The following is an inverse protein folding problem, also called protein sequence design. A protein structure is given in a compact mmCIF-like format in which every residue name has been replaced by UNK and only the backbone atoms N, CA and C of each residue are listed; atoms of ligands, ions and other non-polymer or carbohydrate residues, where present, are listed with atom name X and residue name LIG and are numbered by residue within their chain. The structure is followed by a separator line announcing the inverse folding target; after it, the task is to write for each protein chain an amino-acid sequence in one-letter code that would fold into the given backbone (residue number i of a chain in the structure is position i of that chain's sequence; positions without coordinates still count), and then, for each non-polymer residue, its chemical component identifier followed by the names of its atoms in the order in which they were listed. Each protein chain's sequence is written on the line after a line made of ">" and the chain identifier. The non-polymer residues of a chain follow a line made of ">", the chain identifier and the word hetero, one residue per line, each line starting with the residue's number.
data_IF_458546906227
#
_entry.id   IF_458546906227
#
_cell.length_a   1.000
_cell.length_b   1.000
_cell.length_c   1.000
_cell.angle_alpha   90.00
_cell.angle_beta   90.00
_cell.angle_gamma   90.00
#
_symmetry.space_group_name_H-M   'P 1'
#
loop_
_entity.id
_entity.type
_entity.pdbx_description
1 polymer ?
#
# COMPACT_ATOMS: atom_id res chain seq x y z
N UNK A 1 -29.51 -14.39 -48.50
CA UNK A 1 -28.61 -14.12 -47.08
C UNK A 1 -27.48 -14.08 -46.97
N UNK A 2 -26.80 -12.44 -46.36
CA UNK A 2 -25.98 -12.38 -46.38
C UNK A 2 -25.02 -12.52 -44.84
N UNK A 3 -24.17 -13.39 -44.52
CA UNK A 3 -23.99 -14.32 -43.53
C UNK A 3 -22.53 -13.12 -43.23
N UNK A 4 -23.55 -12.53 -42.22
CA UNK A 4 -22.13 -11.25 -41.43
C UNK A 4 -21.06 -12.00 -40.71
N UNK A 5 -19.84 -12.54 -41.24
CA UNK A 5 -18.75 -13.24 -39.78
C UNK A 5 -18.21 -11.82 -39.55
N UNK A 6 -18.68 -11.83 -38.47
CA UNK A 6 -17.91 -10.52 -37.64
C UNK A 6 -16.59 -11.32 -37.55
N UNK A 7 -15.25 -10.65 -37.68
CA UNK A 7 -14.18 -10.98 -37.69
C UNK A 7 -14.04 -10.65 -36.12
N UNK A 8 -13.52 -12.25 -34.99
CA UNK A 8 -13.20 -11.89 -33.83
C UNK A 8 -11.82 -11.93 -34.13
N UNK A 9 -11.03 -10.84 -34.32
CA UNK A 9 -9.59 -10.36 -33.52
C UNK A 9 -9.25 -10.83 -32.19
N UNK A 10 -8.53 -12.11 -32.46
CA UNK A 10 -8.17 -12.94 -31.09
C UNK A 10 -6.37 -11.65 -31.30
N UNK A 11 -6.43 -11.02 -29.76
CA UNK A 11 -5.04 -10.31 -29.65
C UNK A 11 -3.79 -11.31 -29.64
N UNK A 12 -3.20 -11.35 -31.08
CA UNK A 12 -1.57 -11.68 -31.15
C UNK A 12 -1.13 -10.76 -30.19
N UNK A 13 -0.03 -12.07 -29.32
CA UNK A 13 1.30 -11.70 -28.59
C UNK A 13 2.12 -11.38 -29.64
N UNK A 14 2.31 -9.99 -29.75
CA UNK A 14 3.27 -9.65 -31.11
C UNK A 14 4.41 -9.56 -29.81
N UNK A 15 5.41 -10.47 -30.27
CA UNK A 15 6.54 -10.04 -29.68
C UNK A 15 7.48 -8.67 -29.93
N UNK A 16 7.67 -8.03 -29.48
CA UNK A 16 9.28 -6.43 -29.61
C UNK A 16 8.26 -5.33 -29.49
N UNK A 17 7.35 -4.97 -29.27
CA UNK A 17 6.38 -3.61 -28.79
C UNK A 17 5.74 -3.46 -27.49
N UNK A 18 5.36 -4.21 -26.83
CA UNK A 18 5.12 -3.75 -25.31
C UNK A 18 5.81 -3.33 -24.12
N UNK A 19 6.19 -2.76 -24.58
CA UNK A 19 6.93 -1.87 -22.78
C UNK A 19 6.05 -1.98 -21.73
N UNK A 20 6.42 -2.24 -20.56
CA UNK A 20 5.82 -3.09 -19.62
C UNK A 20 5.30 -1.18 -19.34
N UNK A 21 3.65 -1.71 -19.90
CA UNK A 21 2.64 -0.62 -20.00
C UNK A 21 2.80 -0.25 -18.22
N UNK A 22 2.98 0.57 -17.68
CA UNK A 22 2.61 0.86 -15.86
C UNK A 22 0.87 0.58 -15.56
N UNK A 23 0.35 -0.16 -14.60
CA UNK A 23 -0.87 -0.57 -14.60
C UNK A 23 -1.19 0.44 -14.01
N UNK A 24 -2.34 1.52 -14.45
CA UNK A 24 -2.78 2.51 -14.12
C UNK A 24 -3.64 3.00 -12.28
N UNK A 25 -3.76 1.21 -12.38
CA UNK A 25 -4.19 0.78 -10.73
C UNK A 25 -3.20 1.63 -9.53
N UNK A 26 -1.61 1.25 -10.17
CA UNK A 26 -0.50 1.45 -8.97
C UNK A 26 -0.29 3.04 -9.24
N UNK A 27 -0.18 3.74 -8.12
CA UNK A 27 -0.01 5.02 -8.03
C UNK A 27 1.57 5.18 -6.94
N UNK A 28 2.49 5.10 -8.02
CA UNK A 28 4.07 5.43 -7.37
C UNK A 28 3.89 6.72 -6.65
N UNK A 29 4.36 6.69 -5.12
CA UNK A 29 4.76 7.91 -4.50
C UNK A 29 6.24 8.35 -4.36
N UNK A 30 6.72 9.64 -4.50
CA UNK A 30 8.11 9.77 -3.82
C UNK A 30 8.88 9.37 -3.08
N UNK A 31 8.21 8.65 -1.56
CA UNK A 31 8.67 8.20 -0.37
C UNK A 31 8.69 6.74 -0.88
N UNK A 32 9.16 6.07 -2.02
CA UNK A 32 9.18 4.93 -2.52
C UNK A 32 8.17 3.96 -2.14
N UNK A 33 6.87 4.15 -1.79
CA UNK A 33 5.50 3.59 -1.47
C UNK A 33 4.64 3.44 -2.80
N UNK A 34 3.85 2.07 -3.61
CA UNK A 34 2.77 2.35 -4.35
C UNK A 34 1.64 2.21 -3.51
N UNK A 35 0.77 2.84 -3.92
CA UNK A 35 -0.89 3.17 -3.85
C UNK A 35 -1.46 2.22 -4.75
N UNK A 36 -2.57 1.68 -4.20
CA UNK A 36 -2.93 0.01 -4.96
C UNK A 36 -4.75 1.26 -4.88
N UNK A 37 -4.90 1.46 -5.70
CA UNK A 37 -6.03 2.38 -5.98
C UNK A 37 -7.36 1.20 -6.03
N UNK A 38 -7.25 -0.01 -6.25
CA UNK A 38 -8.32 -0.72 -6.42
C UNK A 38 -8.86 -1.57 -4.88
N UNK A 39 -7.17 -1.51 -4.19
CA UNK A 39 -7.53 -2.37 -3.01
C UNK A 39 -7.60 -1.69 -2.02
N UNK A 40 -6.68 -0.72 -1.98
CA UNK A 40 -6.83 0.03 -0.71
C UNK A 40 -5.59 0.15 0.12
N UNK A 41 -4.63 -0.47 -0.70
CA UNK A 41 -3.36 -1.26 -0.12
C UNK A 41 -2.20 0.03 -0.64
N UNK A 42 -1.50 -0.54 0.66
CA UNK A 42 -0.34 0.39 0.14
C UNK A 42 1.19 -0.27 0.51
N UNK A 43 2.12 -0.46 -0.97
CA UNK A 43 3.09 -1.51 -0.61
C UNK A 43 4.44 -0.39 -0.77
N UNK A 44 5.70 -1.34 0.10
CA UNK A 44 6.38 -0.62 -0.44
C UNK A 44 6.85 -0.96 -1.59
N UNK A 45 7.39 0.04 -3.23
CA UNK A 45 8.18 -0.49 -3.58
C UNK A 45 9.11 -1.02 -4.40
N UNK A 46 10.34 -1.62 -3.20
CA UNK A 46 11.45 -2.36 -3.60
C UNK A 46 11.12 -3.61 -2.41
N UNK A 47 11.53 -4.84 -2.72
CA UNK A 47 11.48 -5.77 -2.23
C UNK A 47 12.47 -5.32 -1.03
N UNK A 48 12.05 -6.14 0.45
CA UNK A 48 13.23 -5.66 1.45
C UNK A 48 14.72 -5.91 1.20
N UNK A 49 15.06 -5.24 1.59
CA UNK A 49 16.90 -5.19 1.50
C UNK A 49 17.35 -4.38 -0.19
N UNK A 50 16.59 -3.94 -0.64
CA UNK A 50 17.10 -3.04 -1.82
C UNK A 50 16.27 -1.41 -1.80
N UNK A 51 17.13 -0.75 -2.10
CA UNK A 51 16.14 0.37 -2.30
C UNK A 51 16.76 2.20 -3.38
N UNK A 52 16.42 3.08 -2.68
CA UNK A 52 16.76 4.28 -4.21
C UNK A 52 15.96 4.21 -5.46
N UNK A 53 16.37 5.01 -6.40
CA UNK A 53 15.45 4.92 -7.25
C UNK A 53 15.40 3.92 -8.83
N UNK A 54 14.62 2.83 -8.50
CA UNK A 54 14.06 1.74 -9.67
C UNK A 54 14.70 0.76 -9.06
N UNK A 55 14.69 0.96 -7.68
CA UNK A 55 14.88 0.13 -6.42
C UNK A 55 16.58 -0.55 -6.57
N UNK A 56 17.80 0.52 -7.16
CA UNK A 56 18.66 0.36 -7.52
C UNK A 56 20.07 0.02 -6.73
N UNK A 57 19.89 -0.01 -5.38
CA UNK A 57 20.38 0.10 -4.53
C UNK A 57 20.23 -1.39 -3.92
N UNK A 58 21.60 -1.64 -3.13
CA UNK A 58 21.59 -3.43 -1.99
C UNK A 58 21.41 -4.95 -2.76
N UNK A 59 20.90 -5.33 -2.19
CA UNK A 59 20.72 -6.82 -2.91
C UNK A 59 19.42 -7.24 -2.16
N UNK A 60 18.10 -7.73 -2.59
CA UNK A 60 17.07 -8.48 -2.62
C UNK A 60 16.92 -9.85 -0.95
N UNK A 61 16.74 -9.04 0.08
CA UNK A 61 16.94 -9.83 1.45
C UNK A 61 15.86 -11.19 0.99
N UNK A 62 16.50 -12.39 1.33
CA UNK A 62 15.61 -13.59 1.83
C UNK A 62 16.23 -14.25 2.94
N UNK A 63 14.91 -14.31 4.20
CA UNK A 63 14.82 -14.66 5.17
C UNK A 63 14.34 -15.81 5.34
N UNK A 64 14.68 -16.53 6.32
CA UNK A 64 13.21 -17.66 7.02
C UNK A 64 11.61 -17.24 7.11
N UNK A 65 10.69 -17.92 7.30
CA UNK A 65 9.51 -16.72 7.56
C UNK A 65 9.27 -16.41 8.75
N UNK A 66 9.71 -16.53 10.05
CA UNK A 66 9.85 -16.45 11.09
C UNK A 66 10.52 -14.99 11.53
N UNK A 67 11.66 -15.05 10.61
CA UNK A 67 12.24 -13.84 10.43
C UNK A 67 11.60 -13.00 9.80
N UNK A 68 11.48 -13.03 8.31
CA UNK A 68 10.61 -12.63 7.70
C UNK A 68 9.34 -11.03 8.07
N UNK A 69 9.26 -12.30 8.88
CA UNK A 69 7.26 -12.13 9.87
C UNK A 69 7.97 -10.97 10.67
N UNK A 70 8.99 -11.22 12.02
CA UNK A 70 9.23 -10.43 12.25
C UNK A 70 10.06 -8.95 11.83
N UNK A 71 10.77 -9.15 10.71
CA UNK A 71 11.09 -8.19 9.85
C UNK A 71 9.75 -7.11 9.84
N UNK A 72 9.11 -7.55 9.24
CA UNK A 72 7.57 -7.03 8.73
C UNK A 72 7.01 -6.06 9.74
N UNK A 73 6.96 -6.74 10.65
CA UNK A 73 6.17 -6.28 11.90
C UNK A 73 7.40 -4.64 12.88
N UNK A 74 8.61 -5.22 12.58
CA UNK A 74 9.56 -3.87 13.09
C UNK A 74 10.07 -2.45 11.81
N UNK A 75 9.65 -3.30 10.71
CA UNK A 75 9.55 -2.34 9.63
C UNK A 75 9.26 -0.65 9.71
N UNK A 76 9.90 0.09 9.85
CA UNK A 76 9.56 2.09 10.18
C UNK A 76 9.63 2.36 8.29
N UNK A 77 9.03 2.93 7.74
CA UNK A 77 9.31 3.21 6.47
C UNK A 77 8.27 4.07 6.10
N UNK A 78 8.68 5.73 5.17
CA UNK A 78 7.92 6.41 4.78
C UNK A 78 6.64 7.11 5.95
N UNK A 79 7.11 6.80 6.79
CA UNK A 79 6.30 7.31 8.08
C UNK A 79 5.36 6.29 8.78
N UNK A 80 5.31 5.46 8.25
CA UNK A 80 4.33 4.31 8.79
C UNK A 80 5.01 2.82 9.22
N UNK A 81 4.89 2.30 10.43
CA UNK A 81 5.08 1.41 11.57
C UNK A 81 4.40 0.02 11.16
N UNK A 82 3.29 0.23 10.91
CA UNK A 82 1.98 -1.14 10.42
C UNK A 82 2.15 -1.87 9.27
N UNK A 83 3.91 -1.53 9.01
CA UNK A 83 3.46 -2.63 7.83
C UNK A 83 3.28 -4.22 8.53
N UNK A 84 3.68 -4.98 7.02
CA UNK A 84 2.81 -6.65 7.21
C UNK A 84 3.26 -7.47 6.00
N UNK A 85 3.62 -8.14 6.24
CA UNK A 85 3.39 -9.85 4.99
C UNK A 85 2.02 -9.40 4.52
N UNK A 86 2.50 -9.61 3.35
CA UNK A 86 1.10 -9.77 2.01
C UNK A 86 -0.01 -11.07 2.74
N UNK A 87 -0.92 -11.26 2.23
CA UNK A 87 -1.60 -12.19 1.98
C UNK A 87 -1.53 -13.00 0.73
N UNK A 88 -1.66 -14.32 0.64
CA UNK A 88 -1.39 -14.61 -0.94
C UNK A 88 -2.75 -14.13 -2.06
N UNK A 89 -3.53 -13.92 -1.55
CA UNK A 89 -4.76 -12.85 -2.33
C UNK A 89 -4.31 -11.16 -2.60
N UNK A 90 -3.48 -10.62 -1.65
CA UNK A 90 -3.18 -9.52 -2.06
C UNK A 90 -1.82 -9.67 -2.68
N UNK A 91 -0.75 -10.68 -2.30
CA UNK A 91 0.42 -10.73 -3.52
C UNK A 91 0.26 -11.28 -5.13
N UNK A 92 -0.55 -12.12 -5.07
CA UNK A 92 -0.87 -12.27 -6.37
C UNK A 92 -1.75 -11.02 -7.21
N UNK A 93 -2.29 -10.49 -6.24
CA UNK A 93 -3.00 -9.42 -6.75
C UNK A 93 -1.78 -8.32 -8.16
N UNK A 94 -0.63 -8.81 -7.22
CA UNK A 94 0.27 -7.83 -8.15
C UNK A 94 0.60 -8.31 -9.51
N UNK A 95 0.37 -9.74 -9.35
CA UNK A 95 0.48 -9.98 -11.03
C UNK A 95 -0.46 -10.23 -12.21
N UNK A 96 -0.05 -10.02 -12.99
CA UNK A 96 -0.91 -9.77 -14.42
C UNK A 96 -0.54 -10.92 -15.40
N UNK A 97 -2.26 -11.74 -16.61
CA UNK A 97 -1.67 -12.43 -17.39
C UNK A 97 -0.98 -11.15 -18.35
N UNK A 98 0.24 -12.12 -18.64
CA UNK A 98 1.15 -11.63 -19.84
C UNK A 98 1.25 -12.70 -20.78
N UNK A 99 1.61 -12.38 -21.67
CA UNK A 99 1.67 -13.13 -23.40
C UNK A 99 2.59 -14.81 -22.78
N UNK A 100 3.57 -14.61 -22.07
CA UNK A 100 3.77 -16.31 -21.97
C UNK A 100 3.94 -16.49 -20.01
N UNK A 101 3.11 -16.06 -19.82
CA UNK A 101 2.36 -16.88 -18.16
C UNK A 101 2.38 -15.55 -17.24
N UNK A 102 2.60 -15.61 -16.24
CA UNK A 102 1.83 -14.27 -14.89
C UNK A 102 3.13 -13.33 -15.16
N UNK A 103 2.57 -11.91 -14.77
CA UNK A 103 3.78 -11.41 -15.42
C UNK A 103 3.58 -9.91 -13.83
N UNK A 104 4.55 -9.21 -13.38
CA UNK A 104 4.33 -8.19 -12.85
C UNK A 104 4.88 -6.97 -13.27
N UNK A 105 3.84 -5.83 -13.04
CA UNK A 105 4.41 -4.45 -13.65
C UNK A 105 5.79 -4.00 -12.84
N UNK A 106 6.68 -4.44 -14.01
CA UNK A 106 8.29 -3.87 -13.74
C UNK A 106 8.78 -2.14 -13.69
N UNK A 107 7.98 -1.69 -14.76
CA UNK A 107 7.92 -0.19 -13.80
C UNK A 107 7.71 0.03 -12.61
N UNK A 108 6.55 -0.19 -11.79
CA UNK A 108 5.56 0.33 -10.84
C UNK A 108 7.13 -0.87 -9.77
N UNK A 109 6.71 -1.98 -9.91
CA UNK A 109 7.45 -2.69 -9.13
C UNK A 109 8.93 -3.85 -9.52
N UNK A 110 9.94 -2.41 -9.56
CA UNK A 110 10.82 -2.83 -10.22
C UNK A 110 12.20 -3.59 -9.60
N UNK A 111 12.87 -4.06 -10.27
CA UNK A 111 13.74 -5.35 -9.98
C UNK A 111 13.20 -6.29 -8.53
N UNK A 112 12.23 -6.66 -9.12
CA UNK A 112 11.23 -7.82 -8.01
C UNK A 112 12.01 -9.48 -8.30
N UNK A 113 12.49 -9.54 -7.78
CA UNK A 113 13.60 -11.19 -8.39
C UNK A 113 12.42 -12.23 -8.46
N UNK A 114 12.93 -12.84 -9.36
CA UNK A 114 12.02 -13.96 -10.27
C UNK A 114 12.16 -15.18 -9.19
N UNK A 115 11.33 -14.91 -7.93
CA UNK A 115 11.53 -16.13 -7.28
C UNK A 115 10.34 -16.22 -6.26
N UNK A 116 10.18 -17.09 -4.88
CA UNK A 116 9.94 -17.31 -3.77
C UNK A 116 9.36 -15.94 -3.20
N UNK A 117 8.76 -15.39 -2.78
CA UNK A 117 8.05 -14.76 -1.37
C UNK A 117 7.32 -15.03 -0.81
N UNK A 118 7.34 -14.62 0.49
CA UNK A 118 6.65 -15.00 1.70
C UNK A 118 5.71 -14.20 1.49
N UNK A 119 4.34 -15.07 2.28
CA UNK A 119 3.00 -14.53 2.86
C UNK A 119 2.59 -14.85 3.76
N UNK A 120 1.59 -13.89 4.81
CA UNK A 120 1.25 -13.86 5.70
C UNK A 120 0.41 -15.34 6.11
N UNK A 121 -0.01 -15.97 5.11
CA UNK A 121 -1.37 -17.13 5.08
C UNK A 121 -0.62 -18.16 5.52
N UNK A 122 -0.75 -18.91 6.88
CA UNK A 122 -0.23 -20.12 7.30
C UNK A 122 -0.13 -21.33 6.72
N UNK A 123 0.95 -22.16 6.58
CA UNK A 123 0.97 -23.82 5.59
C UNK A 123 0.33 -24.56 6.72
N UNK A 124 -0.52 -25.05 7.08
CA UNK A 124 -1.08 -26.03 7.44
C UNK A 124 -0.58 -26.98 8.47
N UNK A 125 0.67 -27.55 7.64
CA UNK A 125 1.47 -29.16 8.20
C UNK A 125 2.92 -28.79 9.36
N UNK A 126 3.42 -27.28 9.18
CA UNK A 126 4.64 -27.31 10.17
C UNK A 126 4.30 -26.11 11.12
N UNK A 127 5.03 -26.19 12.09
CA UNK A 127 5.49 -24.86 12.90
C UNK A 127 6.14 -23.56 11.59
N UNK A 128 5.63 -22.69 12.22
CA UNK A 128 6.32 -21.61 11.43
C UNK A 128 6.62 -21.70 9.96
N UNK A 129 5.73 -22.22 9.30
CA UNK A 129 5.16 -22.32 7.32
C UNK A 129 4.47 -21.90 6.87
N UNK A 130 4.34 -20.74 6.06
CA UNK A 130 3.47 -20.18 5.24
C UNK A 130 3.36 -20.30 3.76
N UNK A 131 2.52 -20.03 2.96
CA UNK A 131 2.64 -19.92 1.66
C UNK A 131 3.49 -18.73 0.71
N UNK A 132 4.23 -19.28 -0.33
CA UNK A 132 4.62 -18.36 -0.93
C UNK A 132 4.40 -18.11 -2.47
N UNK A 133 4.63 -17.31 -3.08
CA UNK A 133 4.15 -16.79 -4.30
C UNK A 133 5.80 -16.86 -5.10
N UNK A 134 5.77 -17.60 -6.09
CA UNK A 134 7.18 -17.48 -7.14
C UNK A 134 6.91 -16.58 -8.17
N UNK A 135 7.64 -15.42 -8.27
CA UNK A 135 7.30 -14.52 -8.86
C UNK A 135 7.77 -15.02 -10.56
N UNK A 136 8.61 -15.79 -10.60
CA UNK A 136 9.17 -16.35 -12.29
C UNK A 136 7.76 -16.93 -12.72
N UNK A 137 6.85 -17.31 -11.69
CA UNK A 137 6.04 -18.45 -12.80
C UNK A 137 4.63 -18.52 -12.44
N UNK A 138 4.42 -17.11 -11.33
CA UNK A 138 2.89 -17.24 -10.60
C UNK A 138 2.46 -17.97 -9.52
N UNK A 139 3.47 -19.35 -9.27
CA UNK A 139 3.20 -20.62 -8.87
C UNK A 139 2.65 -20.17 -7.22
N UNK A 140 1.60 -20.55 -6.66
CA UNK A 140 1.21 -20.76 -5.08
C UNK A 140 2.01 -21.91 -4.36
N UNK A 141 2.89 -21.76 -4.05
CA UNK A 141 3.46 -23.19 -2.97
C UNK A 141 3.38 -23.39 -1.57
N UNK A 142 3.68 -24.06 -0.90
CA UNK A 142 3.92 -24.23 0.50
C UNK A 142 5.47 -23.90 0.66
N UNK A 143 6.10 -23.25 1.63
CA UNK A 143 6.98 -22.88 1.69
C UNK A 143 7.48 -23.14 3.62
N UNK A 144 8.66 -24.10 3.39
CA UNK A 144 8.84 -24.70 4.86
C UNK A 144 10.01 -23.46 5.84
N UNK A 145 9.61 -24.48 7.37
CA UNK A 145 10.15 -23.34 7.96
C UNK A 145 11.97 -23.31 7.96
N UNK A 146 12.55 -23.83 7.15
CA UNK A 146 13.96 -23.69 6.73
C UNK A 146 14.18 -23.17 5.48
N UNK A 147 13.18 -22.95 4.70
CA UNK A 147 13.33 -22.30 3.28
C UNK A 147 13.80 -20.79 3.52
N UNK A 148 14.36 -20.15 2.39
CA UNK A 148 14.20 -18.94 2.28
C UNK A 148 13.73 -18.42 1.16
N UNK A 149 12.67 -17.19 2.07
CA UNK A 149 12.02 -16.13 0.87
C UNK A 149 12.15 -14.88 0.68
N UNK A 150 11.80 -14.37 -0.43
CA UNK A 150 11.52 -13.02 -0.54
C UNK A 150 11.02 -12.36 -0.07
N UNK A 151 10.88 -10.79 0.39
CA UNK A 151 10.20 -9.76 1.02
C UNK A 151 9.40 -8.59 0.69
N UNK A 152 8.20 -8.32 0.27
CA UNK A 152 8.17 -7.33 0.00
C UNK A 152 6.42 -6.57 1.42
N UNK A 153 6.72 -6.13 1.65
CA UNK A 153 6.17 -5.07 2.71
C UNK A 153 4.43 -4.51 2.07
N UNK A 154 3.67 -5.00 2.41
CA UNK A 154 2.26 -4.44 2.18
C UNK A 154 1.41 -3.59 3.46
N UNK A 155 0.51 -2.69 3.43
CA UNK A 155 0.18 -2.24 4.41
C UNK A 155 -1.85 -1.78 4.31
N UNK A 156 -2.45 -1.44 4.95
CA UNK A 156 -3.55 -1.12 4.67
C UNK A 156 -3.48 0.33 4.75
N UNK A 157 -4.05 0.80 3.83
CA UNK A 157 -4.20 2.48 3.36
C UNK A 157 -5.45 2.99 2.82
N UNK A 158 -7.14 2.68 3.54
CA UNK A 158 -8.13 3.20 3.22
C UNK A 158 -7.87 4.07 2.62
N UNK A 159 -8.49 4.12 1.77
CA UNK A 159 -7.57 5.78 0.54
C UNK A 159 -8.02 6.83 1.20
N UNK A 160 -6.79 7.97 0.59
CA UNK A 160 -7.09 9.39 0.76
C UNK A 160 -8.60 10.02 0.24
N UNK A 161 -9.52 9.77 1.09
CA UNK A 161 -11.01 10.22 0.70
C UNK A 161 -10.99 11.92 0.27
N UNK A 162 -11.04 12.62 -0.79
CA UNK A 162 -10.54 13.64 -0.92
C UNK A 162 -11.46 14.93 0.07
N UNK A 163 -12.57 14.40 0.96
CA UNK A 163 -12.99 15.08 2.00
C UNK A 163 -11.87 15.45 3.16
N UNK A 164 -11.34 14.50 3.33
CA UNK A 164 -9.98 14.88 4.64
C UNK A 164 -8.62 13.93 4.04
N UNK A 165 -7.84 15.29 3.24
CA UNK A 165 -6.64 15.16 2.77
C UNK A 165 -5.51 14.58 4.34
N UNK A 166 -5.89 15.38 5.51
CA UNK A 166 -5.07 14.97 6.52
C UNK A 166 -4.90 13.40 7.30
N UNK A 167 -5.56 12.68 6.16
CA UNK A 167 -5.59 11.11 6.34
C UNK A 167 -4.37 10.21 6.07
N UNK A 168 -4.22 11.59 4.34
CA UNK A 168 -2.96 10.76 3.56
C UNK A 168 -1.63 11.12 4.32
N UNK A 169 -1.12 11.95 5.32
CA UNK A 169 -0.06 12.43 5.71
C UNK A 169 0.61 11.16 7.00
N UNK A 170 1.57 10.89 7.10
CA UNK A 170 2.45 10.09 8.11
C UNK A 170 2.01 11.09 9.48
N UNK A 171 2.40 10.47 10.48
CA UNK A 171 2.27 10.42 11.51
C UNK A 171 2.77 12.18 12.75
N UNK A 172 3.87 12.95 12.00
CA UNK A 172 4.47 14.12 12.22
C UNK A 172 3.86 15.03 12.06
N UNK A 173 3.28 15.09 10.63
CA UNK A 173 2.06 16.01 10.14
C UNK A 173 1.05 16.39 10.39
N UNK A 174 0.56 15.53 11.59
CA UNK A 174 -0.74 15.66 12.06
C UNK A 174 -1.38 16.34 13.28
N UNK A 175 0.31 16.73 14.38
CA UNK A 175 0.39 17.19 14.85
C UNK A 175 0.54 18.96 14.82
N UNK A 176 0.61 19.38 13.83
CA UNK A 176 0.56 20.56 13.00
C UNK A 176 -0.76 21.24 12.56
N UNK A 177 -1.54 20.36 12.03
CA UNK A 177 -3.04 20.97 11.94
C UNK A 177 -4.04 21.62 12.56
N UNK A 178 -3.50 22.82 12.84
CA UNK A 178 -5.16 23.96 13.83
C UNK A 178 -6.26 23.16 13.80
N UNK A 179 -6.55 22.40 14.82
CA UNK A 179 -7.90 21.60 15.24
C UNK A 179 -8.75 22.98 15.31
N UNK A 180 -9.43 22.43 13.73
CA UNK A 180 -10.70 23.50 13.87
C UNK A 180 -11.95 23.70 15.00
N UNK A 181 -11.39 24.58 15.59
CA UNK A 181 -12.90 25.26 16.68
C UNK A 181 -13.55 25.91 16.30
N UNK A 182 -14.73 25.48 15.38
CA UNK A 182 -15.97 25.79 15.48
C UNK A 182 -16.43 24.53 15.03
N UNK A 183 -17.48 24.25 16.21
CA UNK A 183 -18.90 23.75 16.14
C UNK A 183 -19.69 24.81 17.07
N UNK A 184 -20.14 25.51 17.06
CA UNK A 184 -20.97 27.03 17.54
C UNK A 184 -22.46 27.04 17.08
N UNK A 185 -23.48 26.32 17.06
CA UNK A 185 -24.89 27.00 16.53
C UNK A 185 -25.70 25.99 17.07
N UNK A 186 -26.61 26.10 17.63
CA UNK A 186 -26.71 27.56 18.12
C UNK A 186 -28.41 26.90 19.02
N UNK A 187 -29.02 27.84 20.11
CA UNK A 187 -30.34 28.58 20.60
C UNK A 187 -30.40 29.11 22.08
N UNK A 188 -30.99 29.99 22.05
CA UNK A 188 -32.17 30.67 23.22
C UNK A 188 -32.02 31.51 23.67
N UNK A 189 -32.33 32.85 23.10
CA UNK A 189 -33.36 34.43 23.21
C UNK A 189 -32.22 35.09 24.36
N UNK A 190 -32.66 36.47 23.70
CA UNK A 190 -33.32 37.42 24.15
C UNK A 190 -32.91 38.04 25.58
N UNK A 191 -32.38 38.86 25.97
CA UNK A 191 -33.04 40.52 26.52
C UNK A 191 -31.50 41.21 26.77
N UNK A 192 -31.89 42.90 26.12
CA UNK A 192 -31.90 44.17 26.60
C UNK A 192 -30.24 44.38 27.20
N UNK A 193 -30.18 45.70 26.09
CA UNK A 193 -29.35 46.79 26.65
C UNK A 193 -29.70 47.97 26.87
N UNK A 194 -29.00 49.14 27.63
CA UNK A 194 -27.90 49.46 28.42
C UNK A 194 -28.53 50.53 29.43
N UNK A 195 -27.64 50.56 30.41
CA UNK A 195 -27.59 52.55 30.69
C UNK A 195 -26.57 52.32 32.44
N UNK A 196 -25.22 53.22 31.99
CA UNK A 196 -24.98 53.49 33.34
C UNK A 196 -25.35 54.59 34.25
N UNK A 197 -26.05 55.04 35.20
CA UNK A 197 -24.97 55.87 35.65
C UNK A 197 -24.55 55.94 37.10
N UNK A 198 -23.23 55.97 37.99
CA UNK A 198 -23.10 57.06 39.16
C UNK A 198 -23.45 57.04 40.55
N UNK A 199 -22.03 56.88 41.53
CA UNK A 199 -22.20 57.35 42.60
C UNK A 199 -22.26 56.14 43.83
N UNK A 200 -21.07 56.12 44.82
CA UNK A 200 -20.33 57.40 45.61
C UNK A 200 -19.67 56.68 46.76
N UNK A 201 -18.68 56.96 47.20
CA UNK A 201 -18.03 57.30 48.20
C UNK A 201 -18.48 55.53 49.19
N UNK A 202 -16.99 55.19 49.93
CA UNK A 202 -16.23 55.54 50.77
C UNK A 202 -15.87 54.44 51.95
N UNK A 203 -14.41 54.65 52.43
CA UNK A 203 -14.02 54.06 54.00
C UNK A 203 -13.84 52.50 53.13
N UNK A 204 -12.47 52.02 53.72
CA UNK A 204 -11.11 52.57 54.67
C UNK A 204 -10.24 51.83 54.27
#
# INVERSE_FOLDING_TARGET
>A
MLLNGGLIRAQECTEGTGAPIPDPRYLPLQDGTVYDGHTGLMWKQCPEGTGGIGCAMGEALRLRFKDADALAHESRFAGHADWRLPTRVELRSLLRRGCYGMVIDSVTFPRTPPGRFWTADPAGFYPDSAWTLDFRTGHLGYGMPRDLGYIRLVRDAPGCTPGRPATCLPYPDREAEPHDRTEGEGDGASVETPASPLRSLDVK
#
